data_IF_814036916064
#
_entry.id   IF_814036916064
#
_cell.length_a   1.000
_cell.length_b   1.000
_cell.length_c   1.000
_cell.angle_alpha   90.00
_cell.angle_beta   90.00
_cell.angle_gamma   90.00
#
_symmetry.space_group_name_H-M   'P 1'
#
loop_
_entity.id
_entity.type
_entity.pdbx_description
1 polymer ?
#
# COMPACT_ATOMS: atom_id res chain seq x y z
N UNK A 1 26.08 -3.83 -1.43
CA UNK A 1 25.93 -2.67 -0.29
C UNK A 1 24.57 -2.37 -0.55
N UNK A 2 23.87 -3.24 -0.37
CA UNK A 2 22.08 -3.08 -0.78
C UNK A 2 21.36 -1.69 0.13
N UNK A 3 20.73 -1.23 -0.81
CA UNK A 3 20.22 -0.01 -0.21
C UNK A 3 19.72 0.28 0.82
N UNK A 4 20.17 1.35 1.75
CA UNK A 4 19.22 1.85 2.51
C UNK A 4 18.10 2.13 2.69
N UNK A 5 17.19 1.95 2.48
CA UNK A 5 15.54 2.17 2.33
C UNK A 5 14.81 1.46 3.80
N UNK A 6 15.67 1.39 4.89
CA UNK A 6 15.09 1.37 6.14
C UNK A 6 15.01 2.93 6.58
N UNK A 7 13.93 3.52 6.75
CA UNK A 7 13.43 4.60 7.59
C UNK A 7 13.67 5.82 6.98
N UNK A 8 13.30 6.49 5.84
CA UNK A 8 12.52 7.42 5.61
C UNK A 8 11.29 7.06 4.94
N UNK A 9 10.47 6.53 5.83
CA UNK A 9 9.06 6.53 6.00
C UNK A 9 8.68 7.42 6.37
N UNK A 10 8.84 8.78 5.57
CA UNK A 10 8.37 10.11 5.83
C UNK A 10 6.81 9.88 6.70
N UNK A 11 7.00 10.96 7.71
CA UNK A 11 5.27 10.80 8.18
C UNK A 11 4.71 11.20 7.77
N UNK A 12 4.91 11.48 5.99
CA UNK A 12 3.20 11.40 4.79
C UNK A 12 3.45 9.89 3.92
N UNK A 13 4.23 9.18 4.27
CA UNK A 13 4.12 8.14 3.75
C UNK A 13 2.74 7.70 4.64
N UNK A 14 3.46 7.13 6.04
CA UNK A 14 2.47 6.64 6.77
C UNK A 14 0.98 7.35 6.94
N UNK A 15 1.28 8.76 6.68
CA UNK A 15 -0.13 8.86 6.61
C UNK A 15 -0.84 8.64 5.18
N UNK A 16 -0.20 8.75 4.34
CA UNK A 16 -0.87 7.46 2.91
C UNK A 16 -1.52 6.43 3.19
N UNK A 17 -0.74 5.66 3.54
CA UNK A 17 -1.03 3.94 3.89
C UNK A 17 -2.17 3.96 5.00
N UNK A 18 -2.47 5.25 6.27
CA UNK A 18 -3.13 4.96 7.19
C UNK A 18 -4.82 5.79 6.82
N UNK A 19 -4.63 6.58 5.66
CA UNK A 19 -5.70 7.28 4.82
C UNK A 19 -5.83 6.38 4.07
N UNK A 20 -4.97 5.50 2.87
CA UNK A 20 -5.69 4.49 2.34
C UNK A 20 -6.26 3.06 2.76
N UNK A 21 -5.97 3.25 4.28
CA UNK A 21 -6.66 1.88 5.02
C UNK A 21 -7.64 1.40 4.89
N UNK A 22 -8.34 2.32 5.15
CA UNK A 22 -10.30 2.61 4.86
C UNK A 22 -10.38 1.95 3.55
N UNK A 23 -10.07 2.77 2.14
CA UNK A 23 -9.84 2.75 1.02
C UNK A 23 -9.67 0.83 0.99
N UNK A 24 -8.44 0.40 1.34
CA UNK A 24 -8.10 -0.85 1.13
C UNK A 24 -9.39 -1.60 1.35
N UNK A 25 -9.64 -1.51 2.28
CA UNK A 25 -10.94 -2.45 3.32
C UNK A 25 -11.92 -2.18 2.42
N UNK A 26 -12.50 -1.31 1.74
CA UNK A 26 -13.54 -0.95 0.65
C UNK A 26 -13.13 -1.48 -0.31
N UNK A 27 -11.78 -1.34 -0.92
CA UNK A 27 -11.48 -2.15 -2.23
C UNK A 27 -11.15 -3.53 -1.95
N UNK A 28 -10.69 -4.28 -0.66
CA UNK A 28 -11.27 -5.81 -0.63
C UNK A 28 -12.23 -6.15 0.05
N UNK A 29 -13.43 -5.32 0.51
CA UNK A 29 -14.56 -6.08 0.41
C UNK A 29 -15.42 -5.41 -0.85
N UNK A 30 -14.96 -5.29 -2.15
CA UNK A 30 -15.57 -5.17 -3.25
C UNK A 30 -14.58 -6.29 -4.17
N UNK A 31 -14.18 -6.83 -3.72
CA UNK A 31 -13.06 -7.72 -4.88
C UNK A 31 -11.98 -6.82 -5.84
N UNK A 32 -11.90 -5.71 -5.13
CA UNK A 32 -10.77 -5.25 -6.28
C UNK A 32 -11.52 -3.95 -6.89
N UNK A 33 -12.91 -4.00 -6.64
CA UNK A 33 -13.63 -3.33 -7.63
C UNK A 33 -13.78 -1.73 -7.69
N UNK A 34 -13.86 -1.45 -6.19
CA UNK A 34 -13.09 0.03 -6.01
C UNK A 34 -11.85 0.46 -5.57
N UNK A 35 -11.33 1.14 -6.86
CA UNK A 35 -9.85 1.62 -6.55
C UNK A 35 -9.87 3.16 -6.73
N UNK A 36 -9.59 3.88 -5.30
CA UNK A 36 -9.50 4.95 -4.76
C UNK A 36 -8.07 5.58 -5.70
N UNK A 37 -7.72 7.03 -5.52
CA UNK A 37 -6.27 7.77 -5.59
C UNK A 37 -5.31 7.68 -4.48
N UNK A 38 -6.19 7.07 -3.49
CA UNK A 38 -5.07 7.34 -2.35
C UNK A 38 -4.68 5.76 -2.20
N UNK A 39 -5.68 4.96 -2.57
CA UNK A 39 -5.10 3.25 -2.48
C UNK A 39 -4.41 3.12 -4.01
N UNK A 40 -4.24 3.57 -4.95
CA UNK A 40 -4.13 3.49 -5.84
C UNK A 40 -1.62 4.13 -6.16
N UNK A 41 -2.08 4.93 -5.19
CA UNK A 41 -0.49 5.86 -4.63
C UNK A 41 -0.08 5.27 -3.36
N UNK A 42 -1.48 4.25 -2.83
CA UNK A 42 -0.09 3.53 -1.63
C UNK A 42 0.22 1.74 -2.16
N UNK A 43 -0.34 1.31 -3.13
CA UNK A 43 0.02 0.27 -3.52
C UNK A 43 1.07 0.79 -4.74
N UNK A 44 1.27 1.63 -5.36
CA UNK A 44 2.40 2.15 -6.32
C UNK A 44 3.51 2.50 -5.04
N UNK A 45 3.37 2.90 -3.97
CA UNK A 45 4.47 2.79 -2.90
C UNK A 45 5.11 1.68 -2.59
N UNK A 46 3.81 0.69 -2.30
CA UNK A 46 4.46 -0.52 -1.73
C UNK A 46 5.29 -1.64 -3.18
N UNK A 47 4.86 -1.21 -4.14
CA UNK A 47 5.36 -1.96 -5.54
C UNK A 47 6.97 -1.08 -5.79
N UNK A 48 6.89 0.01 -5.45
CA UNK A 48 8.34 0.51 -5.62
C UNK A 48 9.59 0.13 -4.55
N UNK A 49 8.36 -0.10 -3.30
CA UNK A 49 9.64 -0.51 -2.17
C UNK A 49 9.70 -1.75 -2.12
N UNK A 50 9.04 -2.72 -2.62
CA UNK A 50 9.26 -4.33 -2.62
C UNK A 50 8.79 -4.79 -4.07
N UNK A 51 9.36 -3.94 -4.69
CA UNK A 51 9.50 -4.88 -6.75
C UNK A 51 10.02 -6.27 -6.68
N UNK A 52 10.02 -7.11 -5.72
CA UNK A 52 10.86 -8.31 -6.06
C UNK A 52 9.10 -9.00 -5.29
N UNK A 53 8.43 -8.41 -4.87
CA UNK A 53 6.82 -8.89 -4.11
C UNK A 53 6.18 -9.06 -5.43
N UNK A 54 5.74 -10.23 -6.35
CA UNK A 54 4.54 -10.66 -6.86
C UNK A 54 3.43 -10.48 -6.15
N UNK A 55 3.17 -9.30 -5.63
CA UNK A 55 1.83 -9.70 -4.69
C UNK A 55 0.49 -9.09 -5.43
N UNK A 56 -0.59 -9.72 -5.48
CA UNK A 56 -1.92 -9.23 -5.87
C UNK A 56 -1.85 -7.65 -5.29
N UNK A 57 -2.94 -6.87 -6.11
CA UNK A 57 -3.52 -5.79 -5.53
C UNK A 57 -4.17 -6.17 -4.29
N UNK A 58 -5.07 -7.38 -4.23
CA UNK A 58 -6.11 -7.78 -3.14
C UNK A 58 -4.76 -7.80 -2.00
N UNK A 59 -3.81 -8.32 -2.22
CA UNK A 59 -2.88 -8.45 -1.31
C UNK A 59 -1.97 -7.66 -0.63
N UNK A 60 -1.64 -6.70 -1.35
CA UNK A 60 -1.28 -5.19 -1.60
C UNK A 60 -2.18 -4.38 -0.12
N UNK A 61 -3.03 -4.19 -0.80
CA UNK A 61 -4.25 -4.21 0.05
C UNK A 61 -4.39 -4.52 1.38
N UNK A 62 -4.71 -5.67 1.45
CA UNK A 62 -4.47 -6.43 3.07
C UNK A 62 -3.25 -6.22 3.56
N UNK A 63 -2.24 -6.23 3.17
CA UNK A 63 -1.07 -5.62 3.76
C UNK A 63 -1.36 -4.44 4.20
N UNK A 64 -1.77 -3.69 3.69
CA UNK A 64 -1.86 -2.27 4.61
C UNK A 64 -2.75 -2.31 5.03
N UNK A 65 -4.23 -2.86 5.03
CA UNK A 65 -4.94 -2.92 6.38
C UNK A 65 -4.69 -4.04 7.89
N UNK A 66 -3.50 -4.69 7.66
CA UNK A 66 -2.60 -5.02 8.83
C UNK A 66 -2.08 -4.20 9.23
N UNK A 67 -1.37 -3.39 8.57
CA UNK A 67 -0.43 -2.74 9.49
C UNK A 67 -0.67 -1.59 10.55
#
# INVERSE_FOLDING_TARGET
>A
MYATSKVTSAPFDNKLVLAARDDAAAFIATDGQWRSARLESALDYLRRTQPKLHASDLELAQAILVQ
#
